data_IF_919517019944
#
_entry.id   IF_919517019944
#
_cell.length_a   1.000
_cell.length_b   1.000
_cell.length_c   1.000
_cell.angle_alpha   90.00
_cell.angle_beta   90.00
_cell.angle_gamma   90.00
#
_symmetry.space_group_name_H-M   'P 1'
#
loop_
_entity.id
_entity.type
_entity.pdbx_description
1 polymer ?
#
# COMPACT_ATOMS: atom_id res chain seq x y z
N UNK A 1 -7.30 -4.15 13.90
CA UNK A 1 -7.55 -3.12 12.79
C UNK A 1 -9.03 -3.05 12.65
N UNK A 2 -9.66 -3.85 12.95
CA UNK A 2 -11.34 -3.62 12.40
C UNK A 2 -12.80 -3.64 13.78
N UNK A 3 -12.14 -2.72 15.27
CA UNK A 3 -13.07 -2.54 15.55
C UNK A 3 -13.72 -1.05 14.98
N UNK A 4 -13.54 -0.29 14.26
CA UNK A 4 -13.94 1.07 13.55
C UNK A 4 -14.81 0.69 12.46
N UNK A 5 -14.69 -0.36 11.79
CA UNK A 5 -16.04 -0.62 10.75
C UNK A 5 -17.62 -1.02 11.26
N UNK A 6 -17.32 -1.52 12.74
CA UNK A 6 -18.77 -2.01 13.07
C UNK A 6 -19.52 -0.87 13.99
N UNK A 7 -18.27 -0.27 14.37
CA UNK A 7 -19.20 1.18 15.09
C UNK A 7 -19.45 2.66 14.00
N UNK A 8 -19.21 2.24 12.76
CA UNK A 8 -19.51 3.32 11.18
C UNK A 8 -21.44 2.30 11.22
N UNK A 9 -20.97 1.14 10.85
CA UNK A 9 -22.41 0.43 10.57
C UNK A 9 -23.71 0.23 11.28
N UNK A 10 -23.18 0.34 12.70
CA UNK A 10 -24.06 0.84 13.71
C UNK A 10 -24.58 2.40 13.92
N UNK A 11 -24.05 3.20 13.14
CA UNK A 11 -24.34 4.74 13.47
C UNK A 11 -25.33 4.79 12.53
N UNK A 12 -25.27 4.00 11.20
CA UNK A 12 -26.37 4.37 9.94
C UNK A 12 -27.76 3.19 10.38
N UNK A 13 -27.51 2.45 10.94
CA UNK A 13 -28.70 1.48 11.37
C UNK A 13 -29.60 2.32 12.52
N UNK A 14 -28.76 2.78 13.67
CA UNK A 14 -29.39 3.73 14.46
C UNK A 14 -29.88 4.98 13.77
N UNK A 15 -29.73 5.51 13.02
CA UNK A 15 -30.54 6.81 12.38
C UNK A 15 -31.40 6.84 11.76
N UNK A 16 -31.39 5.50 10.68
CA UNK A 16 -32.83 4.95 10.20
C UNK A 16 -33.72 4.34 11.01
N UNK A 17 -33.74 3.72 12.02
CA UNK A 17 -34.44 3.44 12.67
C UNK A 17 -35.01 4.03 14.03
N UNK A 18 -34.39 5.28 14.32
CA UNK A 18 -34.58 6.12 15.21
C UNK A 18 -35.90 7.46 14.58
N UNK A 19 -35.76 7.64 13.25
CA UNK A 19 -36.67 8.66 12.80
C UNK A 19 -38.11 8.33 12.84
N UNK A 20 -38.79 7.82 13.09
CA UNK A 20 -40.47 7.46 13.38
C UNK A 20 -40.71 7.40 14.77
N UNK A 21 -40.81 8.64 15.28
CA UNK A 21 -42.25 8.97 16.22
C UNK A 21 -42.62 10.41 16.35
N UNK A 22 -43.41 10.60 15.78
CA UNK A 22 -44.68 11.55 15.73
C UNK A 22 -44.50 12.38 16.24
N UNK A 23 -44.42 13.69 15.81
CA UNK A 23 -44.59 15.44 16.17
C UNK A 23 -45.24 15.91 15.44
N UNK A 24 -46.25 16.68 15.74
CA UNK A 24 -47.60 17.36 15.06
C UNK A 24 -47.13 18.45 14.51
N UNK A 25 -47.48 18.90 13.06
CA UNK A 25 -47.66 20.20 12.32
C UNK A 25 -46.71 20.97 12.33
N UNK A 26 -45.99 20.94 10.76
CA UNK A 26 -45.46 22.20 9.90
C UNK A 26 -45.96 21.69 9.15
N UNK A 27 -46.49 22.83 8.24
CA UNK A 27 -46.38 22.86 6.41
C UNK A 27 -45.29 23.18 5.98
N UNK A 28 -44.46 22.40 5.51
CA UNK A 28 -43.37 23.07 4.84
C UNK A 28 -43.88 23.21 3.23
N UNK A 29 -43.58 24.22 2.66
CA UNK A 29 -44.05 24.48 1.16
C UNK A 29 -43.00 23.35 0.01
N UNK A 30 -43.75 23.50 -0.72
CA UNK A 30 -42.65 22.54 -1.83
C UNK A 30 -41.89 23.03 -2.14
N UNK A 31 -40.97 21.33 -2.33
CA UNK A 31 -39.48 21.39 -2.94
C UNK A 31 -38.96 20.38 -2.29
N UNK A 32 -39.59 18.89 -2.10
CA UNK A 32 -39.04 17.79 -1.52
C UNK A 32 -38.55 16.46 -2.04
N UNK A 33 -39.01 16.45 -3.32
CA UNK A 33 -38.87 15.43 -4.37
C UNK A 33 -37.22 15.38 -5.31
N UNK A 34 -36.71 16.01 -5.53
CA UNK A 34 -35.88 16.33 -6.34
C UNK A 34 -34.47 15.98 -5.07
N UNK A 35 -34.64 16.65 -3.72
CA UNK A 35 -33.08 16.44 -2.58
C UNK A 35 -33.38 14.94 -2.51
N UNK A 36 -34.45 14.30 -2.38
CA UNK A 36 -34.79 13.20 -1.64
C UNK A 36 -34.17 11.46 -2.72
N UNK A 37 -34.04 11.98 -3.70
CA UNK A 37 -33.85 11.07 -4.75
C UNK A 37 -32.41 11.18 -5.28
N UNK A 38 -31.87 12.52 -5.25
CA UNK A 38 -30.69 12.81 -6.11
C UNK A 38 -29.74 13.02 -5.08
N UNK A 39 -29.49 12.78 -3.46
CA UNK A 39 -28.86 12.69 -2.64
C UNK A 39 -28.30 11.41 -2.43
N UNK A 40 -29.21 10.38 -2.65
CA UNK A 40 -28.65 8.70 -2.45
C UNK A 40 -28.00 8.28 -3.69
N UNK A 41 -28.11 9.04 -5.09
CA UNK A 41 -27.74 8.82 -5.94
C UNK A 41 -26.36 9.09 -6.56
N UNK A 42 -26.45 10.14 -5.42
CA UNK A 42 -25.05 10.86 -5.52
C UNK A 42 -23.78 10.34 -4.56
N UNK A 43 -24.58 9.73 -3.43
CA UNK A 43 -23.86 8.62 -2.52
C UNK A 43 -23.43 7.27 -2.96
N UNK A 44 -24.44 6.53 -4.23
CA UNK A 44 -23.98 5.49 -5.23
C UNK A 44 -22.73 5.98 -5.93
N UNK A 45 -23.10 7.09 -6.85
CA UNK A 45 -21.93 7.12 -7.71
C UNK A 45 -20.63 7.66 -7.06
N UNK A 46 -20.42 8.29 -5.72
CA UNK A 46 -19.35 8.85 -5.08
C UNK A 46 -18.90 7.37 -4.19
N UNK A 47 -19.71 6.28 -3.52
CA UNK A 47 -19.04 4.66 -3.42
C UNK A 47 -18.83 4.02 -4.38
N UNK A 48 -18.87 4.29 -5.98
CA UNK A 48 -18.70 3.18 -6.95
C UNK A 48 -17.22 4.26 -7.44
N UNK A 49 -17.37 5.26 -7.73
CA UNK A 49 -16.41 6.30 -8.32
C UNK A 49 -14.65 6.35 -7.47
N UNK A 50 -15.06 6.90 -6.47
CA UNK A 50 -14.06 6.50 -5.60
C UNK A 50 -13.17 5.58 -5.40
N UNK A 51 -13.86 3.91 -5.42
CA UNK A 51 -12.66 2.40 -5.23
C UNK A 51 -12.21 2.67 -7.13
N UNK A 52 -13.27 2.73 -7.88
CA UNK A 52 -12.89 2.68 -9.17
C UNK A 52 -11.44 3.36 -9.91
N UNK A 53 -11.87 4.40 -9.43
CA UNK A 53 -10.37 5.98 -9.82
C UNK A 53 -8.93 5.53 -8.65
N UNK A 54 -9.76 5.00 -7.69
CA UNK A 54 -8.24 4.02 -6.80
C UNK A 54 -7.60 2.81 -7.33
N UNK A 55 -8.36 2.21 -8.26
CA UNK A 55 -7.86 1.30 -8.73
C UNK A 55 -7.35 1.42 -9.67
N UNK A 56 -7.90 2.23 -10.95
CA UNK A 56 -7.06 2.59 -12.12
C UNK A 56 -5.94 3.45 -11.47
N UNK A 57 -5.54 4.27 -10.64
CA UNK A 57 -4.30 5.14 -10.53
C UNK A 57 -3.40 3.98 -9.71
N UNK A 58 -3.89 2.82 -9.64
CA UNK A 58 -3.12 2.01 -8.96
C UNK A 58 -2.92 0.55 -10.43
N UNK A 59 -3.52 0.95 -11.17
CA UNK A 59 -3.49 -0.30 -11.96
C UNK A 59 -2.85 0.24 -13.86
N UNK A 60 -1.74 0.44 -14.28
CA UNK A 60 -1.61 0.52 -15.56
C UNK A 60 -1.06 -1.12 -15.85
N UNK A 61 -1.72 -2.19 -15.87
CA UNK A 61 -1.53 -3.41 -17.15
C UNK A 61 -2.71 -3.70 -17.50
N UNK A 62 -2.57 -3.37 -18.64
CA UNK A 62 -3.61 -4.06 -19.56
C UNK A 62 -2.78 -3.36 -21.28
N UNK A 63 -1.95 -4.62 -21.82
CA UNK A 63 -1.91 -4.74 -23.03
C UNK A 63 -0.61 -4.82 -23.51
N UNK A 64 0.30 -5.69 -23.94
CA UNK A 64 0.67 -5.36 -25.41
C UNK A 64 2.14 -5.57 -25.22
N UNK A 65 2.75 -7.44 -25.35
CA UNK A 65 3.94 -7.83 -25.68
C UNK A 65 5.45 -7.19 -25.44
N UNK A 66 5.99 -6.03 -25.02
CA UNK A 66 6.50 -5.68 -24.34
C UNK A 66 5.89 -5.53 -22.69
N UNK A 67 5.19 -5.85 -22.64
CA UNK A 67 4.34 -6.08 -21.46
C UNK A 67 5.37 -7.37 -20.56
N UNK A 68 5.94 -8.52 -21.51
CA UNK A 68 5.98 -9.77 -20.53
C UNK A 68 7.77 -9.27 -19.59
N UNK A 69 8.72 -8.55 -20.52
CA UNK A 69 9.84 -8.52 -20.20
C UNK A 69 9.92 -7.40 -18.54
N UNK A 70 8.99 -6.36 -19.01
CA UNK A 70 8.61 -4.72 -17.92
C UNK A 70 7.50 -6.04 -16.74
N UNK A 71 6.63 -6.72 -16.95
CA UNK A 71 6.08 -7.23 -16.14
C UNK A 71 6.77 -8.15 -14.97
N UNK A 72 7.87 -9.24 -15.80
CA UNK A 72 8.82 -10.25 -15.17
C UNK A 72 10.04 -9.16 -14.52
N UNK A 73 10.33 -7.62 -15.07
CA UNK A 73 10.82 -6.79 -13.97
C UNK A 73 10.16 -6.37 -12.71
N UNK A 74 8.87 -5.72 -13.46
CA UNK A 74 7.82 -5.37 -12.46
C UNK A 74 7.50 -6.27 -10.55
N UNK A 75 7.79 -7.58 -11.74
CA UNK A 75 7.01 -8.99 -10.80
C UNK A 75 8.57 -8.92 -9.76
N UNK A 76 9.87 -8.92 -10.01
CA UNK A 76 10.77 -9.35 -9.52
C UNK A 76 10.59 -7.91 -8.43
N UNK A 77 10.74 -6.67 -8.79
CA UNK A 77 10.58 -5.58 -8.10
C UNK A 77 9.92 -5.67 -7.13
N UNK A 78 8.25 -5.90 -7.21
CA UNK A 78 7.13 -5.97 -6.47
C UNK A 78 7.55 -7.15 -5.16
N UNK A 79 7.98 -8.52 -5.84
CA UNK A 79 8.70 -9.62 -5.05
C UNK A 79 9.91 -8.67 -4.49
N UNK A 80 10.68 -8.20 -4.69
CA UNK A 80 11.98 -7.43 -3.73
C UNK A 80 11.17 -6.96 -2.92
N UNK A 81 10.37 -5.59 -3.00
CA UNK A 81 9.52 -4.96 -1.99
C UNK A 81 8.99 -5.82 -1.30
N UNK A 82 8.27 -6.93 -1.29
CA UNK A 82 7.77 -7.38 -0.50
C UNK A 82 9.12 -8.25 0.97
N UNK A 83 9.68 -8.91 -0.07
CA UNK A 83 10.41 -9.77 0.68
C UNK A 83 11.57 -8.85 1.50
N UNK A 84 11.72 -7.30 1.35
CA UNK A 84 12.39 -6.31 2.13
C UNK A 84 11.55 -6.29 3.63
N UNK A 85 10.37 -6.07 2.75
CA UNK A 85 9.35 -5.76 4.36
C UNK A 85 9.41 -6.57 5.46
N UNK A 86 9.36 -7.74 5.00
CA UNK A 86 9.35 -8.91 5.61
C UNK A 86 10.67 -9.22 6.48
N UNK A 87 11.41 -8.91 5.34
CA UNK A 87 13.30 -9.46 6.01
C UNK A 87 13.90 -7.98 6.81
N UNK A 88 14.22 -7.07 6.22
CA UNK A 88 14.83 -5.82 6.35
C UNK A 88 14.51 -4.83 7.09
N UNK A 89 13.55 -4.90 6.73
CA UNK A 89 12.60 -2.88 6.60
C UNK A 89 12.84 -3.41 9.24
N UNK A 90 12.68 -4.30 9.50
CA UNK A 90 12.99 -3.99 10.89
C UNK A 90 14.49 -3.10 11.62
N UNK A 91 15.21 -4.21 10.37
CA UNK A 91 16.66 -3.24 10.83
C UNK A 91 17.11 -2.13 10.02
N UNK A 92 16.42 -2.19 8.86
CA UNK A 92 16.99 -0.64 8.01
C UNK A 92 15.75 0.74 7.67
N UNK A 93 16.23 1.77 7.70
CA UNK A 93 15.72 2.38 7.12
C UNK A 93 15.88 2.24 5.79
N UNK A 94 14.10 2.54 4.90
CA UNK A 94 14.17 2.93 3.53
C UNK A 94 12.63 3.58 3.23
N UNK A 95 12.81 4.56 2.48
CA UNK A 95 11.60 5.25 2.37
C UNK A 95 10.92 5.07 1.22
N UNK A 96 11.43 3.91 0.43
CA UNK A 96 10.49 3.64 -0.34
C UNK A 96 9.46 2.45 -0.30
N UNK A 97 9.32 2.00 1.29
CA UNK A 97 8.62 1.22 1.52
C UNK A 97 8.06 1.45 3.16
N UNK A 98 8.68 2.93 3.31
CA UNK A 98 8.54 3.43 4.78
C UNK A 98 9.09 3.04 6.11
N UNK A 99 10.01 1.99 5.91
CA UNK A 99 11.03 1.04 6.65
C UNK A 99 11.59 2.27 7.61
N UNK A 100 12.01 2.42 8.98
CA UNK A 100 12.19 2.81 10.05
C UNK A 100 13.47 2.39 10.90
N UNK A 101 14.00 0.79 10.11
CA UNK A 101 15.01 0.11 11.23
C UNK A 101 16.21 1.45 11.44
N UNK A 102 16.41 1.18 12.61
CA UNK A 102 17.25 1.83 13.46
C UNK A 102 18.45 0.73 13.98
N UNK A 103 18.86 -0.04 13.66
CA UNK A 103 19.70 -1.26 13.63
C UNK A 103 20.82 -1.34 12.52
N UNK A 104 20.47 -1.12 11.55
CA UNK A 104 21.30 -1.05 10.47
C UNK A 104 21.19 0.01 9.74
N UNK A 105 22.05 0.82 8.97
CA UNK A 105 22.55 1.79 8.29
C UNK A 105 20.98 2.23 7.34
N UNK A 106 20.58 3.35 7.69
CA UNK A 106 19.86 3.98 6.56
C UNK A 106 20.38 3.62 4.62
N UNK A 107 19.42 3.31 4.05
CA UNK A 107 19.86 2.57 2.61
C UNK A 107 19.72 3.59 1.39
N UNK A 108 18.70 4.51 2.33
CA UNK A 108 18.50 6.42 1.17
C UNK A 108 20.20 6.93 1.67
N UNK A 109 20.57 6.78 2.48
CA UNK A 109 22.23 7.16 2.90
C UNK A 109 23.21 6.52 2.30
N UNK A 110 22.81 5.51 1.84
CA UNK A 110 24.03 4.86 1.14
C UNK A 110 24.83 5.29 -0.10
N UNK A 111 23.82 5.93 -0.91
CA UNK A 111 24.20 6.28 -2.48
C UNK A 111 23.64 5.25 -3.05
N UNK A 112 24.04 5.07 -4.31
CA UNK A 112 23.71 4.18 -5.41
C UNK A 112 24.75 3.09 -5.01
N UNK A 113 23.78 1.52 -5.27
CA UNK A 113 24.29 0.08 -4.49
C UNK A 113 24.30 -0.35 -5.66
N UNK A 114 24.99 -1.36 -5.98
CA UNK A 114 25.31 -2.59 -7.00
C UNK A 114 24.56 -3.42 -6.11
N UNK A 115 23.32 -4.28 -7.33
CA UNK A 115 22.63 -5.26 -7.25
C UNK A 115 23.94 -6.61 -6.23
N UNK A 116 24.71 -6.68 -6.78
CA UNK A 116 25.87 -7.60 -6.67
C UNK A 116 26.80 -7.35 -5.23
N UNK A 117 26.66 -5.61 -4.81
CA UNK A 117 26.58 -5.38 -4.02
C UNK A 117 26.13 -5.86 -2.80
N UNK A 118 25.29 -5.34 -2.96
CA UNK A 118 23.42 -6.53 -2.06
C UNK A 118 23.68 -7.91 -1.96
N UNK A 119 23.94 -8.52 -2.76
CA UNK A 119 24.00 -10.15 -2.65
C UNK A 119 24.71 -10.32 -1.96
N UNK A 120 26.26 -9.61 -2.03
CA UNK A 120 26.97 -9.94 -0.75
C UNK A 120 26.79 -9.74 0.21
N UNK A 121 26.31 -8.54 0.61
CA UNK A 121 26.07 -8.14 1.95
C UNK A 121 24.73 -9.12 2.98
N UNK A 122 24.30 -9.54 1.84
CA UNK A 122 22.62 -10.48 2.24
C UNK A 122 23.36 -11.78 2.64
N UNK A 123 24.40 -12.43 1.55
CA UNK A 123 25.54 -13.50 2.03
C UNK A 123 26.22 -13.40 3.10
N UNK A 124 26.77 -12.51 3.06
CA UNK A 124 28.33 -12.10 4.00
C UNK A 124 27.75 -11.61 5.10
N UNK A 125 26.52 -11.47 5.25
CA UNK A 125 26.47 -10.65 6.41
C UNK A 125 26.92 -9.39 6.98
N UNK A 126 26.44 -8.08 5.16
CA UNK A 126 26.60 -6.82 5.42
C UNK A 126 28.33 -6.61 5.13
N UNK A 127 29.01 -5.56 5.72
CA UNK A 127 30.55 -4.91 5.61
C UNK A 127 31.58 -6.41 6.06
N UNK A 128 31.11 -7.24 6.38
CA UNK A 128 31.35 -8.58 7.43
C UNK A 128 32.18 -7.62 8.68
N UNK A 129 31.59 -7.11 9.58
CA UNK A 129 31.61 -6.78 10.93
C UNK A 129 30.66 -7.81 12.02
N UNK A 130 30.06 -8.72 11.12
CA UNK A 130 29.16 -9.77 12.02
C UNK A 130 27.88 -8.81 12.45
N UNK A 131 27.46 -7.43 12.14
CA UNK A 131 26.53 -6.44 12.55
C UNK A 131 24.90 -6.99 11.89
N UNK A 132 24.86 -7.94 10.66
CA UNK A 132 23.95 -7.67 9.98
C UNK A 132 23.91 -9.47 10.08
N UNK A 133 22.82 -10.09 9.98
CA UNK A 133 22.92 -11.72 10.25
C UNK A 133 23.35 -12.17 8.44
N UNK A 134 23.94 -13.13 8.21
CA UNK A 134 24.83 -13.74 7.00
C UNK A 134 23.35 -14.68 6.59
N UNK A 135 23.35 -15.22 5.40
CA UNK A 135 22.36 -15.80 4.60
C UNK A 135 20.62 -15.70 4.72
N UNK A 136 20.27 -14.81 4.93
CA UNK A 136 19.07 -14.12 5.34
C UNK A 136 18.01 -14.48 4.36
N UNK A 137 18.62 -14.60 2.78
CA UNK A 137 17.91 -14.72 1.88
C UNK A 137 18.81 -15.75 1.02
N UNK A 138 18.21 -16.37 -0.27
CA UNK A 138 19.12 -17.24 -1.37
C UNK A 138 18.45 -17.07 -2.66
N UNK A 139 19.33 -17.66 -3.16
CA UNK A 139 18.58 -17.66 -4.77
C UNK A 139 17.86 -16.54 -5.50
N UNK A 140 16.89 -16.89 -5.99
CA UNK A 140 15.51 -15.61 -6.35
C UNK A 140 15.37 -15.21 -5.45
N UNK A 141 15.10 -15.29 -4.54
CA UNK A 141 14.43 -14.07 -3.52
C UNK A 141 15.55 -13.22 -3.11
N UNK A 142 16.79 -13.60 -3.01
CA UNK A 142 18.23 -12.44 -2.43
C UNK A 142 17.94 -11.36 -3.90
N UNK A 143 18.05 -12.30 -5.21
CA UNK A 143 17.87 -12.09 -6.15
C UNK A 143 17.08 -10.30 -6.20
N UNK A 144 15.94 -10.72 -6.37
CA UNK A 144 14.84 -9.95 -6.39
C UNK A 144 14.80 -8.88 -5.26
N UNK A 145 15.61 -8.95 -3.88
CA UNK A 145 15.48 -8.05 -3.25
C UNK A 145 16.74 -7.29 -3.61
N UNK A 146 17.87 -7.56 -4.19
CA UNK A 146 19.13 -7.11 -4.62
C UNK A 146 18.50 -6.04 -5.22
N UNK A 147 17.76 -6.59 -6.76
CA UNK A 147 17.16 -5.88 -7.77
C UNK A 147 16.57 -4.63 -7.24
N UNK A 148 15.21 -5.10 -6.38
CA UNK A 148 14.81 -3.69 -5.87
C UNK A 148 15.63 -3.12 -4.82
N UNK A 149 16.30 -3.34 -4.18
CA UNK A 149 17.27 -2.45 -3.04
C UNK A 149 18.35 -1.08 -3.94
N UNK A 150 18.65 -1.93 -5.06
CA UNK A 150 19.99 -1.47 -6.23
C UNK A 150 18.84 -0.20 -6.71
N UNK A 151 17.51 -0.80 -6.79
CA UNK A 151 16.76 0.25 -7.65
C UNK A 151 16.26 1.56 -7.02
N UNK A 152 15.93 1.56 -5.77
CA UNK A 152 15.63 2.43 -4.55
C UNK A 152 16.53 3.34 -3.77
N UNK A 153 17.43 2.09 -3.31
CA UNK A 153 18.37 2.98 -2.41
C UNK A 153 19.27 4.03 -2.84
N UNK A 154 19.23 4.95 -1.91
CA UNK A 154 20.21 6.40 -2.60
C UNK A 154 19.39 7.44 -2.84
N UNK A 155 17.91 7.17 -2.90
CA UNK A 155 17.01 8.37 -3.03
C UNK A 155 16.05 8.68 -2.18
#
# INVERSE_FOLDING_TARGET
MVPWVLLGIGAVVFAVAGGRRRGRGVPTTGGGGTVKVLIPILYVVLGLAVPAIAIVAQGEAVGGTRTLAAEEGNEELERGKELFRQNCAGCHTLAAVQAKGVTGPSLDRLGNVSRRRVLAAISNGGTGKLQMPAGLLDGENAEAVAAYVSRVAGK
#
